data_IF_284657746585
#
_entry.id   IF_284657746585
#
_cell.length_a   1.000
_cell.length_b   1.000
_cell.length_c   1.000
_cell.angle_alpha   90.00
_cell.angle_beta   90.00
_cell.angle_gamma   90.00
#
_symmetry.space_group_name_H-M   'P 1'
#
loop_
_entity.id
_entity.type
_entity.pdbx_description
1 polymer ?
#
# COMPACT_ATOMS: atom_id res chain seq x y z
N UNK A 1 7.79 14.30 -2.10
CA UNK A 1 7.29 13.27 -2.44
C UNK A 1 7.41 12.88 -3.73
N UNK A 2 8.04 11.97 -4.36
CA UNK A 2 8.36 11.64 -5.88
C UNK A 2 7.85 10.41 -6.61
N UNK A 3 7.76 9.52 -5.22
CA UNK A 3 7.58 8.15 -5.67
C UNK A 3 6.97 7.21 -4.45
N UNK A 4 6.29 6.42 -4.66
CA UNK A 4 5.76 5.26 -3.43
C UNK A 4 6.05 4.18 -3.69
N UNK A 5 6.64 2.91 -4.26
CA UNK A 5 6.94 1.96 -3.99
C UNK A 5 6.16 1.09 -3.12
N UNK A 6 5.34 -0.11 -3.56
CA UNK A 6 4.54 -0.84 -2.68
C UNK A 6 4.93 -2.39 -3.60
N UNK A 7 5.87 -3.19 -2.75
CA UNK A 7 6.10 -4.71 -3.42
C UNK A 7 4.71 -6.05 -2.31
N UNK A 8 4.64 -6.75 -2.24
CA UNK A 8 3.92 -7.98 -1.79
C UNK A 8 3.95 -8.93 -2.64
N UNK A 9 4.56 -10.17 -2.03
CA UNK A 9 4.63 -11.51 -2.42
C UNK A 9 3.03 -11.98 -1.83
N UNK A 10 2.67 -13.04 -2.57
CA UNK A 10 0.74 -13.09 -2.47
C UNK A 10 0.79 -14.74 -1.44
N UNK A 11 2.22 -15.12 -1.66
CA UNK A 11 2.15 -16.37 -0.74
C UNK A 11 2.49 -16.64 1.04
N UNK A 12 2.97 -14.86 0.92
CA UNK A 12 3.39 -14.74 2.42
C UNK A 12 2.18 -13.98 3.30
N UNK A 13 0.45 -14.14 2.85
CA UNK A 13 -0.33 -14.22 3.41
C UNK A 13 -1.46 -15.77 3.85
N UNK A 14 -1.00 -15.22 5.19
CA UNK A 14 -1.76 -16.83 6.09
C UNK A 14 -3.58 -16.69 5.37
N UNK A 15 -3.83 -17.27 4.68
CA UNK A 15 -5.23 -17.63 4.64
C UNK A 15 -5.52 -17.49 3.07
N UNK A 16 -4.80 -17.61 1.97
CA UNK A 16 -4.76 -16.76 0.51
C UNK A 16 -5.54 -15.47 0.28
N UNK A 17 -4.96 -15.06 0.32
CA UNK A 17 -5.81 -13.64 -0.09
C UNK A 17 -5.65 -13.48 -1.81
N UNK A 18 -7.29 -12.90 -2.02
CA UNK A 18 -7.13 -13.08 -3.49
C UNK A 18 -6.36 -11.65 -4.09
N UNK A 19 -5.91 -11.63 -5.24
CA UNK A 19 -4.98 -10.63 -5.64
C UNK A 19 -6.27 -9.18 -5.55
N UNK A 20 -7.17 -8.84 -5.59
CA UNK A 20 -8.22 -7.50 -4.78
C UNK A 20 -7.94 -7.06 -3.70
N UNK A 21 -7.34 -7.91 -2.82
CA UNK A 21 -7.42 -7.94 -1.30
C UNK A 21 -6.04 -7.14 -0.99
N UNK A 22 -4.76 -8.11 -1.93
CA UNK A 22 -3.49 -7.43 -1.59
C UNK A 22 -3.31 -6.22 -2.71
N UNK A 23 -3.94 -6.07 -4.01
CA UNK A 23 -4.30 -4.53 -4.63
C UNK A 23 -4.69 -3.78 -3.32
N UNK A 24 -5.30 -3.65 -2.59
CA UNK A 24 -6.60 -2.62 -1.54
C UNK A 24 -5.64 -2.62 -1.01
N UNK A 25 -4.58 -3.21 -0.34
CA UNK A 25 -4.07 -2.16 1.13
C UNK A 25 -2.65 -1.97 0.42
N UNK A 26 -2.23 -2.00 -0.88
CA UNK A 26 -1.34 -1.09 -1.43
C UNK A 26 -1.93 -0.12 -1.84
N UNK A 27 -2.99 0.05 -2.53
CA UNK A 27 -3.83 1.16 -3.34
C UNK A 27 -4.60 2.32 -1.78
N UNK A 28 -4.70 1.21 -0.58
CA UNK A 28 -4.72 2.65 0.27
C UNK A 28 -3.77 3.21 1.15
N UNK A 29 -2.36 2.32 1.19
CA UNK A 29 -1.03 3.10 1.27
C UNK A 29 -1.02 4.07 0.61
N UNK A 30 -0.93 4.28 -0.87
CA UNK A 30 -0.73 5.00 -1.83
C UNK A 30 -1.80 5.92 -1.28
N UNK A 31 -2.92 6.05 -1.51
CA UNK A 31 -3.85 7.25 -1.45
C UNK A 31 -3.70 7.59 0.02
N UNK A 32 -3.03 6.88 1.28
CA UNK A 32 -2.86 7.97 2.58
C UNK A 32 -1.94 8.83 2.01
N UNK A 33 -0.97 8.34 1.18
CA UNK A 33 0.34 9.26 1.25
C UNK A 33 0.54 10.60 0.03
N UNK A 34 -0.80 9.85 -0.86
CA UNK A 34 -0.17 10.55 -2.03
C UNK A 34 -1.68 11.49 -2.44
N UNK A 35 -2.39 11.39 -2.13
CA UNK A 35 -4.32 11.41 -2.05
C UNK A 35 -4.62 10.71 -3.32
N UNK A 36 -6.29 11.66 -3.35
CA UNK A 36 -6.94 11.08 -4.14
C UNK A 36 -7.00 11.59 -5.43
N UNK A 37 -6.47 12.04 -5.80
CA UNK A 37 -6.48 13.17 -6.73
C UNK A 37 -5.49 12.38 -8.06
N UNK A 38 -5.34 11.05 -8.44
CA UNK A 38 -4.74 10.33 -9.64
C UNK A 38 -5.38 10.72 -10.94
N UNK A 39 -3.76 10.88 -11.64
CA UNK A 39 -4.34 11.05 -12.95
C UNK A 39 -4.51 9.75 -14.37
N UNK A 40 -3.91 8.86 -13.56
CA UNK A 40 -3.53 7.82 -14.69
C UNK A 40 -3.69 6.28 -14.02
N UNK A 41 -3.71 5.17 -14.25
CA UNK A 41 -3.39 3.82 -13.66
C UNK A 41 -3.17 3.14 -14.93
N UNK A 42 -2.46 2.23 -14.66
CA UNK A 42 -2.25 1.05 -15.79
C UNK A 42 -1.21 -0.12 -14.74
N UNK A 43 -1.98 -1.20 -15.52
CA UNK A 43 -1.40 -2.68 -15.10
C UNK A 43 -0.53 -2.40 -16.30
N UNK A 44 0.52 -4.25 -15.76
CA UNK A 44 0.99 -4.65 -16.74
C UNK A 44 1.24 -5.93 -15.91
N UNK A 45 0.66 -6.99 -16.48
CA UNK A 45 0.60 -8.22 -15.99
C UNK A 45 1.46 -9.06 -16.52
N UNK A 46 2.25 -10.20 -16.12
CA UNK A 46 3.12 -11.48 -16.30
C UNK A 46 2.10 -12.96 -16.43
N UNK A 47 1.51 -13.49 -17.25
CA UNK A 47 0.59 -14.57 -17.22
C UNK A 47 1.60 -16.06 -17.17
N UNK A 48 1.16 -17.01 -16.83
CA UNK A 48 1.72 -18.12 -16.73
C UNK A 48 1.57 -19.18 -18.18
N UNK A 49 1.90 -20.15 -18.22
CA UNK A 49 1.06 -21.00 -19.45
C UNK A 49 -0.19 -21.66 -18.86
N UNK A 50 -0.85 -22.05 -18.00
CA UNK A 50 -2.08 -21.55 -17.49
C UNK A 50 -2.87 -20.41 -17.18
N UNK A 51 -2.69 -19.54 -17.96
CA UNK A 51 -3.04 -18.41 -17.33
C UNK A 51 -3.25 -17.80 -16.40
N UNK A 52 -2.94 -18.15 -15.00
CA UNK A 52 -2.45 -17.60 -13.96
C UNK A 52 -1.26 -16.58 -13.72
N UNK A 53 -2.18 -14.94 -12.63
CA UNK A 53 -0.99 -14.18 -13.21
C UNK A 53 0.56 -14.90 -12.43
N UNK A 54 1.63 -14.31 -12.80
CA UNK A 54 2.54 -15.01 -12.34
C UNK A 54 3.15 -13.64 -11.15
N UNK A 55 3.30 -12.39 -12.07
CA UNK A 55 3.55 -10.96 -11.68
C UNK A 55 2.81 -9.78 -12.06
N UNK A 56 2.46 -9.09 -11.31
CA UNK A 56 1.94 -7.75 -11.75
C UNK A 56 2.46 -6.25 -11.24
N UNK A 57 2.30 -5.94 -12.25
CA UNK A 57 3.13 -4.32 -11.92
C UNK A 57 2.14 -3.31 -12.20
N UNK A 58 1.31 -2.54 -11.13
CA UNK A 58 0.59 -1.78 -11.05
C UNK A 58 1.18 0.08 -10.83
N UNK A 59 0.78 0.71 -11.81
CA UNK A 59 1.36 2.01 -11.59
C UNK A 59 -0.16 2.79 -11.67
N UNK A 60 -0.02 3.99 -10.43
CA UNK A 60 -0.90 5.10 -10.05
C UNK A 60 -0.09 6.09 -10.51
N UNK A 61 -0.53 7.56 -11.74
CA UNK A 61 0.30 8.45 -11.61
C UNK A 61 -0.45 9.62 -11.00
N UNK A 62 0.28 10.52 -10.10
CA UNK A 62 -0.42 11.90 -9.79
C UNK A 62 0.23 12.75 -10.46
N UNK A 63 -0.02 14.11 -10.03
CA UNK A 63 0.38 15.23 -10.17
C UNK A 63 1.70 15.80 -10.29
N UNK A 64 2.29 15.19 -9.29
CA UNK A 64 3.49 15.08 -8.98
C UNK A 64 4.50 13.82 -8.36
N UNK A 65 3.68 12.70 -8.49
CA UNK A 65 3.81 11.75 -7.69
C UNK A 65 3.78 10.28 -8.71
N UNK A 66 4.12 9.53 -8.68
CA UNK A 66 4.01 8.06 -8.85
C UNK A 66 4.08 6.96 -7.75
N UNK A 67 3.33 5.89 -7.79
CA UNK A 67 3.11 4.74 -7.29
C UNK A 67 3.40 3.80 -8.31
N UNK A 68 3.95 2.99 -7.55
CA UNK A 68 4.50 1.36 -7.77
C UNK A 68 3.79 0.28 -7.04
N UNK A 69 3.14 -0.69 -7.29
CA UNK A 69 2.92 -1.41 -6.51
C UNK A 69 3.21 -2.94 -7.48
N UNK A 70 4.01 -3.93 -7.00
CA UNK A 70 4.69 -4.80 -7.60
C UNK A 70 3.58 -5.86 -6.70
N UNK A 71 2.95 -7.01 -7.18
CA UNK A 71 2.94 -7.81 -6.69
C UNK A 71 3.24 -9.27 -7.58
N UNK A 72 4.33 -10.40 -6.59
CA UNK A 72 4.41 -11.52 -7.13
C UNK A 72 3.04 -13.10 -6.45
N UNK A 73 2.63 -13.65 -7.42
CA UNK A 73 1.93 -14.35 -7.24
C UNK A 73 2.86 -15.78 -7.25
N UNK A 74 3.56 -16.04 -7.69
CA UNK A 74 4.32 -17.34 -7.65
C UNK A 74 6.09 -16.57 -7.90
N UNK A 75 6.25 -15.76 -7.85
CA UNK A 75 7.79 -15.27 -7.62
C UNK A 75 7.60 -14.20 -6.28
N UNK A 76 9.34 -14.68 -5.78
CA UNK A 76 9.36 -13.94 -4.83
C UNK A 76 9.72 -13.01 -4.84
N UNK A 77 8.79 -11.76 -4.07
CA UNK A 77 8.90 -10.70 -4.11
C UNK A 77 8.64 -9.91 -2.64
N UNK A 78 10.26 -8.85 -2.80
CA UNK A 78 9.95 -8.28 -1.01
C UNK A 78 8.84 -7.77 -0.73
N UNK A 79 8.60 -8.39 0.28
CA UNK A 79 7.40 -6.93 1.02
C UNK A 79 8.03 -5.72 1.53
N UNK A 80 8.20 -4.76 0.39
CA UNK A 80 8.65 -3.50 1.05
C UNK A 80 7.51 -2.78 1.11
N UNK A 81 7.46 -1.47 1.37
CA UNK A 81 7.53 -0.23 1.40
C UNK A 81 8.36 0.95 1.29
N UNK A 82 8.43 1.51 0.12
CA UNK A 82 9.52 2.67 0.27
C UNK A 82 8.91 4.05 -0.54
N UNK A 83 9.28 4.92 -0.01
CA UNK A 83 8.55 6.46 -0.03
C UNK A 83 9.93 7.23 -0.56
N UNK A 84 9.64 7.74 -1.73
CA UNK A 84 10.72 8.29 -2.55
C UNK A 84 10.32 9.89 -2.31
N UNK A 85 11.50 10.87 -1.48
CA UNK A 85 11.62 11.77 -1.69
C UNK A 85 12.75 12.85 -2.56
N UNK A 86 12.44 14.10 -2.95
CA UNK A 86 13.90 14.79 -3.24
C UNK A 86 15.00 14.84 -2.34
N UNK A 87 14.57 14.78 -0.54
CA UNK A 87 15.70 14.89 0.15
C UNK A 87 15.69 13.76 0.98
N UNK A 88 15.49 12.14 0.15
CA UNK A 88 15.68 11.08 1.12
C UNK A 88 15.12 10.28 0.49
N UNK A 89 14.76 9.06 1.57
CA UNK A 89 13.88 8.00 0.96
C UNK A 89 13.48 7.09 2.04
N UNK A 90 12.38 7.15 2.72
CA UNK A 90 11.76 6.29 3.81
C UNK A 90 11.72 4.49 3.46
N UNK A 91 12.03 3.45 3.80
CA UNK A 91 11.69 1.89 3.81
C UNK A 91 11.25 1.80 4.91
N UNK A 92 10.16 1.01 4.33
CA UNK A 92 9.59 0.13 5.62
C UNK A 92 9.49 -1.53 5.17
N UNK A 93 10.59 -1.81 5.52
CA UNK A 93 10.94 -3.19 5.50
C UNK A 93 10.11 -4.57 5.95
N UNK A 94 9.75 -5.56 5.00
CA UNK A 94 9.17 -6.95 5.48
C UNK A 94 7.58 -6.58 6.15
N UNK A 95 6.98 -7.46 5.70
CA UNK A 95 5.51 -6.96 5.92
C UNK A 95 5.15 -5.63 6.12
N UNK A 96 5.64 -4.47 5.38
CA UNK A 96 5.30 -3.33 5.48
C UNK A 96 4.04 -2.67 5.96
N UNK A 97 2.85 -3.80 5.92
CA UNK A 97 1.62 -3.34 6.66
C UNK A 97 1.46 -3.92 8.46
N UNK A 98 2.32 -4.44 8.64
CA UNK A 98 2.57 -5.21 10.03
C UNK A 98 3.81 -4.61 10.78
N UNK A 99 4.58 -4.30 10.07
CA UNK A 99 6.09 -3.62 11.14
C UNK A 99 5.66 -3.00 11.79
N UNK A 100 7.26 -3.12 12.93
CA UNK A 100 7.75 -2.46 14.05
C UNK A 100 8.27 -1.13 14.10
N UNK A 101 8.93 -0.78 12.97
CA UNK A 101 10.15 0.23 12.56
C UNK A 101 9.96 0.59 10.83
N UNK A 102 10.19 1.66 10.66
CA UNK A 102 10.73 2.00 9.20
C UNK A 102 12.32 2.51 9.74
N UNK A 103 13.01 2.70 8.96
CA UNK A 103 14.34 3.57 8.27
C UNK A 103 14.22 4.76 7.02
N UNK A 104 14.87 5.68 7.38
CA UNK A 104 14.74 6.90 6.62
C UNK A 104 16.46 7.08 6.39
N UNK A 105 16.59 7.80 5.54
CA UNK A 105 17.77 8.22 4.92
C UNK A 105 17.82 9.67 4.05
N UNK A 106 17.94 10.38 4.96
CA UNK A 106 18.10 11.61 4.57
C UNK A 106 19.55 12.30 3.89
N UNK A 107 19.37 13.34 2.60
CA UNK A 107 20.37 13.48 2.06
C UNK A 107 21.18 14.55 2.75
N UNK A 108 22.44 14.73 2.65
CA UNK A 108 23.70 14.73 3.75
C UNK A 108 23.63 14.48 4.82
N UNK A 109 22.75 13.53 5.07
CA UNK A 109 23.46 12.51 6.56
C UNK A 109 24.03 11.05 6.66
N UNK A 110 24.81 10.81 7.19
CA UNK A 110 26.03 9.63 6.74
C UNK A 110 25.39 8.38 7.01
N UNK A 111 24.67 8.59 8.33
CA UNK A 111 23.40 7.30 8.58
C UNK A 111 22.52 7.15 8.68
N UNK A 112 22.00 5.77 7.76
CA UNK A 112 20.31 5.24 8.31
C UNK A 112 19.60 5.69 9.76
N UNK A 113 18.97 6.63 9.39
CA UNK A 113 18.11 6.47 10.88
C UNK A 113 16.50 5.74 11.01
N UNK A 114 16.40 4.02 12.35
CA UNK A 114 15.78 3.78 12.41
C UNK A 114 15.03 4.10 13.33
N UNK A 115 13.39 4.57 12.89
CA UNK A 115 12.63 4.54 13.63
C UNK A 115 11.34 3.45 14.24
N UNK A 116 11.69 3.17 15.51
CA UNK A 116 10.75 1.95 16.40
C UNK A 116 9.79 2.07 16.85
N UNK A 117 8.31 1.37 16.73
CA UNK A 117 7.44 1.74 17.11
C UNK A 117 6.80 0.62 17.45
N UNK A 118 5.71 -0.04 18.34
CA UNK A 118 4.88 -1.10 18.99
C UNK A 118 3.91 -1.27 18.60
N UNK A 119 3.65 -2.04 17.18
CA UNK A 119 2.36 -2.20 16.84
C UNK A 119 2.18 -4.10 17.43
N UNK A 120 0.43 -3.72 17.96
CA UNK A 120 0.47 -5.26 18.58
C UNK A 120 -0.39 -5.74 18.01
N UNK A 121 -0.44 -7.06 17.20
CA UNK A 121 -1.83 -7.88 16.77
C UNK A 121 -1.14 -7.41 15.37
N UNK A 122 -2.58 -7.97 14.85
CA UNK A 122 -2.99 -7.93 13.30
C UNK A 122 -3.46 -6.53 12.73
N UNK A 123 -3.87 -5.78 14.09
CA UNK A 123 -4.45 -4.30 12.97
C UNK A 123 -5.78 -4.45 13.83
N UNK A 124 -6.59 -5.54 14.44
CA UNK A 124 -7.87 -5.58 14.31
C UNK A 124 -7.84 -4.32 15.50
N UNK A 125 -7.21 -4.38 17.19
CA UNK A 125 -7.18 -3.73 17.99
C UNK A 125 -7.42 -1.99 17.48
N UNK A 126 -6.81 -1.89 16.46
CA UNK A 126 -7.08 -0.06 16.05
C UNK A 126 -8.41 0.12 15.47
N UNK A 127 -8.66 -0.90 14.42
CA UNK A 127 -10.05 -1.06 14.16
C UNK A 127 -11.23 -0.33 14.60
N UNK A 128 -10.92 -1.52 16.35
CA UNK A 128 -12.36 -1.73 17.00
C UNK A 128 -12.05 -0.58 17.79
N UNK A 129 -10.95 0.48 18.00
CA UNK A 129 -10.90 1.43 19.08
C UNK A 129 -11.28 2.53 17.68
N UNK A 130 -11.05 2.73 16.64
CA UNK A 130 -11.61 3.76 15.93
C UNK A 130 -13.14 3.76 15.97
N UNK A 131 -13.68 2.67 15.73
CA UNK A 131 -14.72 2.23 16.10
C UNK A 131 -15.80 2.87 17.21
N UNK A 132 -14.96 2.41 17.91
CA UNK A 132 -15.71 2.82 19.58
C UNK A 132 -15.47 4.41 19.52
N UNK A 133 -14.59 4.81 18.94
CA UNK A 133 -14.34 6.60 19.15
C UNK A 133 -16.07 6.83 17.96
N UNK A 134 -15.86 6.29 17.13
CA UNK A 134 -16.94 7.12 15.63
C UNK A 134 -18.16 6.62 16.93
N UNK A 135 -18.50 5.79 17.63
CA UNK A 135 -19.97 5.10 18.14
C UNK A 135 -20.13 6.31 19.40
N UNK A 136 -19.12 6.48 20.20
CA UNK A 136 -18.84 7.85 21.15
C UNK A 136 -19.62 9.07 20.68
N UNK A 137 -18.54 9.42 19.83
CA UNK A 137 -18.66 10.70 18.66
C UNK A 137 -19.58 11.13 18.07
N UNK A 138 -20.43 9.92 17.94
CA UNK A 138 -21.43 9.88 16.62
C UNK A 138 -21.50 10.51 15.35
N UNK A 139 -20.27 9.87 15.03
CA UNK A 139 -19.17 10.49 13.48
C UNK A 139 -20.09 9.20 12.95
N UNK A 140 -19.86 9.10 11.25
CA UNK A 140 -20.48 8.16 10.55
C UNK A 140 -19.25 7.72 9.78
N UNK A 141 -17.92 8.79 9.61
CA UNK A 141 -17.12 8.69 8.74
C UNK A 141 -15.85 8.52 9.83
N UNK A 142 -15.38 7.52 9.31
CA UNK A 142 -13.43 7.25 9.80
C UNK A 142 -13.09 8.16 9.76
N UNK A 143 -12.08 8.82 10.49
CA UNK A 143 -11.13 10.16 10.20
C UNK A 143 -9.92 9.27 9.71
N UNK A 144 -9.32 7.71 9.96
CA UNK A 144 -8.14 7.10 9.41
C UNK A 144 -8.08 7.02 7.82
N UNK A 145 -9.36 6.94 7.13
CA UNK A 145 -9.17 6.67 6.11
C UNK A 145 -11.18 7.14 5.74
N UNK A 146 -11.32 8.16 5.08
CA UNK A 146 -12.38 9.26 4.42
C UNK A 146 -12.84 8.57 3.48
N UNK A 147 -14.43 8.97 3.52
CA UNK A 147 -15.33 8.14 2.87
C UNK A 147 -15.10 8.75 1.18
N UNK A 148 -14.35 9.32 0.89
CA UNK A 148 -13.60 9.84 -0.10
C UNK A 148 -12.54 9.13 -0.81
N UNK A 149 -11.61 8.97 0.08
CA UNK A 149 -10.38 7.74 -0.36
C UNK A 149 -10.67 6.49 -0.84
N UNK A 150 -11.75 5.91 0.35
CA UNK A 150 -12.71 4.83 0.18
C UNK A 150 -13.57 4.64 -1.35
N UNK A 151 -14.00 5.79 -1.85
CA UNK A 151 -14.83 5.82 -3.05
C UNK A 151 -13.32 5.69 -4.30
N UNK A 152 -12.27 6.38 -4.09
CA UNK A 152 -11.13 6.46 -4.91
C UNK A 152 -10.57 4.89 -5.22
N UNK A 153 -10.66 4.60 -3.70
CA UNK A 153 -10.04 2.81 -3.69
C UNK A 153 -11.03 2.17 -4.51
N UNK A 154 -12.21 2.20 -4.52
CA UNK A 154 -13.41 1.01 -4.93
C UNK A 154 -12.98 1.62 -6.73
N UNK A 155 -12.63 2.73 -7.53
CA UNK A 155 -12.98 2.82 -8.68
C UNK A 155 -11.34 2.65 -9.44
N UNK A 156 -10.19 2.77 -8.58
CA UNK A 156 -9.29 2.23 -9.32
C UNK A 156 -9.22 1.06 -8.91
N UNK A 157 -9.90 0.00 -8.08
CA UNK A 157 -9.87 -0.71 -7.97
C UNK A 157 -10.96 -1.88 -9.09
N UNK A 158 -12.03 -1.15 -10.17
CA UNK A 158 -12.65 -1.26 -10.54
C UNK A 158 -11.94 -1.43 -11.82
N UNK A 159 -11.08 0.10 -12.00
CA UNK A 159 -10.24 0.15 -13.15
C UNK A 159 -8.80 -0.78 -13.65
N UNK A 160 -8.62 -1.29 -12.31
CA UNK A 160 -7.44 -2.61 -12.27
C UNK A 160 -7.91 -3.78 -12.89
N UNK A 161 -9.27 -4.28 -12.66
CA UNK A 161 -10.45 -5.09 -12.56
C UNK A 161 -10.51 -5.19 -14.07
N UNK A 162 -11.16 -4.32 -14.58
CA UNK A 162 -11.50 -4.22 -16.15
C UNK A 162 -10.23 -4.80 -17.23
N UNK A 163 -9.03 -4.25 -17.11
CA UNK A 163 -7.85 -4.60 -17.52
C UNK A 163 -6.94 -5.50 -17.87
N UNK A 164 -7.10 -6.39 -16.45
CA UNK A 164 -6.52 -7.61 -16.32
C UNK A 164 -7.42 -9.30 -17.04
#
# INVERSE_FOLDING_TARGET
>A
MVAVKCAVSQDDFEGGKNFNETVSQALCACIKLLGKDYLEVNTNAVKGSDGEFIYDMITVKYPRALATIEIGTTVDVENELVIIGSKGRITVPNDWWNTGYFEAKVEGQEFLKRYSFNFEGNGLRYLLQELMIMIRDRRTECTRFFYEESETLAELLKTIDQRG
#
